data_IF_571645588987
#
_entry.id   IF_571645588987
#
_cell.length_a   1.000
_cell.length_b   1.000
_cell.length_c   1.000
_cell.angle_alpha   90.00
_cell.angle_beta   90.00
_cell.angle_gamma   90.00
#
_symmetry.space_group_name_H-M   'P 1'
#
loop_
_entity.id
_entity.type
_entity.pdbx_description
1 polymer ?
#
# COMPACT_ATOMS: atom_id res chain seq x y z
N UNK A 1 -20.34 -11.30 15.46
CA UNK A 1 -20.02 -12.79 15.31
C UNK A 1 -19.26 -13.04 14.05
N UNK A 2 -20.19 -13.19 13.26
CA UNK A 2 -19.29 -13.16 12.09
C UNK A 2 -18.27 -13.04 10.96
N UNK A 3 -18.63 -11.71 11.19
CA UNK A 3 -17.51 -10.56 10.75
C UNK A 3 -16.15 -10.39 11.76
N UNK A 4 -16.23 -10.76 13.21
CA UNK A 4 -15.35 -10.44 14.40
C UNK A 4 -13.69 -11.80 14.04
N UNK A 5 -15.03 -13.29 13.46
CA UNK A 5 -14.29 -14.27 12.80
C UNK A 5 -13.44 -14.12 11.90
N UNK A 6 -14.04 -13.75 10.91
CA UNK A 6 -13.61 -13.66 9.72
C UNK A 6 -12.03 -12.72 9.79
N UNK A 7 -12.21 -11.51 10.58
CA UNK A 7 -11.25 -10.70 10.79
C UNK A 7 -10.25 -11.26 11.55
N UNK A 8 -10.94 -12.34 12.88
CA UNK A 8 -9.47 -13.14 13.73
C UNK A 8 -8.87 -13.85 12.35
N UNK A 9 -9.43 -14.49 11.89
CA UNK A 9 -8.93 -15.30 10.62
C UNK A 9 -7.69 -14.79 9.94
N UNK A 10 -8.11 -13.31 9.68
CA UNK A 10 -6.87 -12.70 8.34
C UNK A 10 -6.27 -12.53 9.65
N UNK A 11 -6.41 -11.96 10.80
CA UNK A 11 -5.28 -11.95 11.56
C UNK A 11 -4.14 -12.59 11.28
N UNK A 12 -4.78 -13.84 11.95
CA UNK A 12 -3.83 -15.18 11.98
C UNK A 12 -2.69 -14.89 10.87
N UNK A 13 -3.82 -14.68 9.43
CA UNK A 13 -3.35 -15.04 8.44
C UNK A 13 -2.07 -14.48 7.85
N UNK A 14 -2.67 -13.18 8.17
CA UNK A 14 -1.43 -11.74 8.20
C UNK A 14 -0.04 -12.26 8.73
N UNK A 15 -0.16 -13.28 9.97
CA UNK A 15 0.79 -13.03 11.21
C UNK A 15 1.86 -14.72 10.74
N UNK A 16 1.02 -15.85 9.89
CA UNK A 16 1.50 -16.84 9.15
C UNK A 16 2.33 -16.15 7.87
N UNK A 17 1.71 -15.79 7.23
CA UNK A 17 2.37 -15.08 5.95
C UNK A 17 3.42 -14.22 5.92
N UNK A 18 3.77 -13.25 7.22
CA UNK A 18 4.54 -12.67 7.58
C UNK A 18 5.83 -13.31 8.08
N UNK A 19 5.80 -14.81 8.68
CA UNK A 19 6.94 -15.52 9.01
C UNK A 19 6.97 -16.19 7.80
N UNK A 20 5.99 -17.18 7.18
CA UNK A 20 6.35 -18.37 6.50
C UNK A 20 6.54 -17.81 5.21
N UNK A 21 6.22 -16.73 4.71
CA UNK A 21 6.07 -16.00 3.52
C UNK A 21 4.83 -17.06 2.75
N UNK A 22 3.82 -16.35 1.55
CA UNK A 22 2.73 -17.01 1.02
C UNK A 22 3.20 -18.74 0.44
N UNK A 23 4.63 -18.65 -0.18
CA UNK A 23 5.07 -19.63 -0.30
C UNK A 23 4.98 -20.62 0.73
N UNK A 24 5.26 -20.62 2.16
CA UNK A 24 5.77 -21.65 3.06
C UNK A 24 4.15 -21.62 3.88
N UNK A 25 3.18 -20.79 3.66
CA UNK A 25 1.40 -20.54 4.04
C UNK A 25 1.05 -22.01 4.20
N UNK A 26 0.52 -22.63 4.77
CA UNK A 26 -0.64 -23.69 4.99
C UNK A 26 -1.61 -23.43 6.02
N UNK A 27 -2.81 -23.93 5.72
CA UNK A 27 -3.89 -23.72 6.21
C UNK A 27 -4.33 -24.00 7.94
N UNK A 28 -3.29 -25.40 8.04
CA UNK A 28 -3.18 -25.78 9.22
C UNK A 28 -2.27 -25.09 10.35
N UNK A 29 -0.88 -24.00 9.77
CA UNK A 29 -1.18 -23.46 10.47
C UNK A 29 -1.59 -22.59 10.56
N UNK A 30 -2.27 -21.36 9.89
CA UNK A 30 -3.35 -20.43 10.38
C UNK A 30 -4.27 -20.71 11.03
N UNK A 31 -5.00 -22.26 10.84
CA UNK A 31 -6.05 -22.61 12.17
C UNK A 31 -5.46 -22.45 13.61
N UNK A 32 -3.96 -23.11 13.31
CA UNK A 32 -3.25 -23.01 14.93
C UNK A 32 -3.49 -21.42 15.21
N UNK A 33 -2.63 -20.55 14.55
CA UNK A 33 -2.48 -19.24 14.97
C UNK A 33 -4.19 -18.49 14.99
N UNK A 34 -5.03 -19.07 14.69
CA UNK A 34 -6.44 -18.55 14.92
C UNK A 34 -6.78 -18.91 15.97
N UNK A 35 -6.56 -19.94 16.97
CA UNK A 35 -6.94 -20.49 17.41
C UNK A 35 -8.43 -21.70 17.48
N UNK A 36 -8.33 -22.15 16.17
CA UNK A 36 -9.17 -23.07 15.49
C UNK A 36 -8.69 -24.26 15.16
N UNK A 37 -9.99 -25.42 14.66
CA UNK A 37 -9.78 -26.47 13.95
C UNK A 37 -9.76 -26.20 12.42
N UNK A 38 -8.52 -26.89 11.48
CA UNK A 38 -8.90 -26.63 10.22
C UNK A 38 -10.12 -26.68 9.32
N UNK A 39 -11.03 -27.70 9.75
CA UNK A 39 -12.56 -27.91 9.44
C UNK A 39 -13.01 -26.22 9.56
N UNK A 40 -12.77 -25.68 10.99
CA UNK A 40 -13.79 -24.54 11.15
C UNK A 40 -13.41 -23.73 10.05
N UNK A 41 -11.60 -23.52 10.31
CA UNK A 41 -11.43 -22.55 9.06
C UNK A 41 -11.57 -22.66 7.32
N UNK A 42 -11.83 -23.96 7.10
CA UNK A 42 -12.60 -24.59 5.80
C UNK A 42 -14.14 -23.71 5.68
N UNK A 43 -14.86 -23.68 6.63
CA UNK A 43 -15.80 -23.29 6.53
C UNK A 43 -16.51 -21.80 6.97
N UNK A 44 -15.36 -21.09 6.48
CA UNK A 44 -15.26 -19.60 6.52
C UNK A 44 -14.26 -19.65 5.22
N UNK A 45 -13.22 -20.06 5.10
CA UNK A 45 -12.44 -20.25 3.62
C UNK A 45 -12.42 -21.44 3.19
N UNK A 46 -12.76 -21.80 2.10
CA UNK A 46 -12.81 -23.16 1.19
C UNK A 46 -11.34 -23.12 0.74
N UNK A 47 -10.39 -22.38 0.20
CA UNK A 47 -9.79 -22.76 -0.47
C UNK A 47 -8.17 -22.10 1.01
N UNK A 48 -7.16 -22.43 -0.01
CA UNK A 48 -5.98 -21.86 0.46
C UNK A 48 -5.66 -20.01 0.15
N UNK A 49 -6.38 -20.07 -1.28
CA UNK A 49 -6.35 -18.94 -2.53
C UNK A 49 -7.04 -17.90 -1.94
N UNK A 50 -8.66 -18.55 -1.74
CA UNK A 50 -9.83 -17.38 -1.12
C UNK A 50 -9.06 -16.70 0.16
N UNK A 51 -8.41 -17.26 1.10
CA UNK A 51 -7.89 -16.90 2.07
C UNK A 51 -7.05 -15.42 2.06
N UNK A 52 -5.82 -16.14 1.25
CA UNK A 52 -4.61 -15.43 0.50
C UNK A 52 -5.11 -14.29 -0.38
N UNK A 53 -6.36 -14.09 -1.17
CA UNK A 53 -6.94 -12.64 -2.03
C UNK A 53 -7.97 -12.17 -0.41
N UNK A 54 -8.48 -12.39 -0.23
CA UNK A 54 -9.05 -12.00 1.28
C UNK A 54 -8.25 -11.11 2.12
N UNK A 55 -6.88 -11.93 2.18
CA UNK A 55 -5.92 -10.98 3.01
C UNK A 55 -5.88 -9.37 2.45
N UNK A 56 -5.18 -10.12 0.72
CA UNK A 56 -4.54 -9.22 0.08
C UNK A 56 -5.82 -8.05 0.25
N UNK A 57 -6.80 -8.12 -0.73
CA UNK A 57 -7.98 -7.11 -0.26
C UNK A 57 -7.72 -6.15 1.26
N UNK A 58 -7.85 -7.33 2.01
CA UNK A 58 -8.10 -6.41 3.51
C UNK A 58 -6.93 -5.29 3.52
N UNK A 59 -5.88 -6.16 3.17
CA UNK A 59 -4.62 -5.11 3.28
C UNK A 59 -4.35 -3.45 2.21
N UNK A 60 -5.05 -3.97 1.07
CA UNK A 60 -5.04 -3.03 0.38
C UNK A 60 -6.74 -1.94 0.79
N UNK A 61 -7.51 -2.12 1.29
CA UNK A 61 -8.45 -1.58 1.81
C UNK A 61 -7.93 -0.78 2.80
N UNK A 62 -6.81 -1.30 4.05
CA UNK A 62 -6.18 -0.20 4.61
C UNK A 62 -5.39 0.39 4.15
N UNK A 63 -4.44 0.14 3.31
CA UNK A 63 -3.58 0.99 2.79
C UNK A 63 -4.64 2.08 2.25
N UNK A 64 -5.59 1.70 1.30
CA UNK A 64 -6.56 3.04 0.34
C UNK A 64 -6.84 3.72 1.77
N UNK A 65 -7.45 3.52 2.24
CA UNK A 65 -8.53 4.28 3.59
C UNK A 65 -6.88 5.36 4.18
N UNK A 66 -6.35 4.30 4.86
CA UNK A 66 -4.89 5.87 5.13
C UNK A 66 -5.09 6.62 4.18
N UNK A 67 -4.26 6.27 3.12
CA UNK A 67 -4.32 7.38 2.15
C UNK A 67 -5.08 8.48 2.14
N UNK A 68 -6.40 8.11 1.68
CA UNK A 68 -7.78 8.96 1.59
C UNK A 68 -8.23 9.48 2.84
N UNK A 69 -7.75 9.34 3.70
CA UNK A 69 -7.89 10.16 5.03
C UNK A 69 -6.76 11.33 5.31
N UNK A 70 -5.95 11.41 4.83
CA UNK A 70 -4.77 11.79 4.79
C UNK A 70 -4.80 13.26 3.67
N UNK A 71 -5.54 12.90 2.38
CA UNK A 71 -6.10 13.57 0.69
C UNK A 71 -7.17 14.43 1.11
N UNK A 72 -6.78 15.53 1.23
CA UNK A 72 -8.11 16.38 1.34
C UNK A 72 -7.91 17.95 0.67
N UNK A 73 -8.26 17.50 -0.70
CA UNK A 73 -8.25 18.66 -1.80
C UNK A 73 -9.14 19.62 -1.82
N UNK A 74 -9.92 19.54 -0.68
CA UNK A 74 -10.84 20.24 -0.82
C UNK A 74 -10.43 21.54 0.23
N UNK A 75 -10.18 21.18 1.48
CA UNK A 75 -10.26 22.03 2.38
C UNK A 75 -8.81 22.06 2.40
N UNK A 76 -7.06 21.34 2.21
CA UNK A 76 -6.33 21.97 2.30
C UNK A 76 -5.42 22.08 1.19
N UNK A 77 -4.54 22.75 1.40
CA UNK A 77 -3.11 23.44 -0.18
C UNK A 77 -2.75 22.09 -0.34
N UNK A 78 -2.34 22.52 -2.03
CA UNK A 78 -1.10 21.82 -2.21
C UNK A 78 0.07 20.64 -1.84
N UNK A 79 0.45 22.31 -0.74
CA UNK A 79 1.82 21.82 -0.27
C UNK A 79 1.43 20.73 1.30
N UNK A 80 0.01 21.23 1.78
CA UNK A 80 -0.07 19.99 2.68
C UNK A 80 -0.30 18.93 2.60
N UNK A 81 -1.16 18.77 1.49
CA UNK A 81 -1.80 17.51 1.00
C UNK A 81 -0.55 16.80 0.44
N UNK A 82 0.43 17.17 -0.38
CA UNK A 82 1.51 16.65 -0.94
C UNK A 82 2.38 16.13 0.84
N UNK A 83 3.09 17.35 1.43
CA UNK A 83 3.58 17.08 2.84
C UNK A 83 2.54 15.39 3.56
N UNK A 84 2.01 15.43 3.77
CA UNK A 84 0.56 14.68 4.28
C UNK A 84 0.74 13.23 3.55
N UNK A 85 0.85 13.40 2.03
CA UNK A 85 1.16 12.16 1.67
C UNK A 85 2.45 11.21 2.05
N UNK A 86 3.40 12.02 1.77
CA UNK A 86 5.00 11.59 2.30
C UNK A 86 4.87 11.36 3.67
N UNK A 87 4.44 12.25 4.51
CA UNK A 87 4.10 11.59 5.89
C UNK A 87 3.42 10.28 6.18
N UNK A 88 2.28 10.05 5.86
CA UNK A 88 1.29 9.21 5.88
C UNK A 88 2.49 7.82 5.47
N UNK A 89 3.29 7.61 4.68
CA UNK A 89 3.84 6.38 4.04
C UNK A 89 5.09 6.66 4.64
N UNK A 90 5.79 7.69 5.43
CA UNK A 90 6.62 7.54 6.36
C UNK A 90 6.15 6.95 7.78
N UNK A 91 4.77 7.11 8.32
CA UNK A 91 4.40 6.62 9.71
C UNK A 91 3.94 4.80 9.00
N UNK A 92 3.59 4.07 7.69
CA UNK A 92 3.51 3.04 7.51
C UNK A 92 4.90 1.83 7.37
N UNK A 93 6.05 2.84 7.16
CA UNK A 93 7.27 2.34 7.07
C UNK A 93 7.77 2.09 8.35
N UNK A 94 7.46 3.15 9.01
CA UNK A 94 8.29 3.14 10.48
C UNK A 94 7.23 2.09 11.37
N UNK A 95 6.04 2.24 11.49
CA UNK A 95 4.91 1.42 12.29
C UNK A 95 4.02 0.40 12.08
N UNK A 96 4.35 0.36 10.71
CA UNK A 96 3.76 -1.17 9.72
C UNK A 96 4.10 -1.64 8.96
N UNK A 97 5.59 -2.41 9.28
CA UNK A 97 6.40 -2.50 8.64
C UNK A 97 5.60 -4.40 7.90
N UNK A 98 5.31 -5.11 8.82
CA UNK A 98 4.74 -6.25 8.59
C UNK A 98 4.15 -5.95 7.51
N UNK A 99 2.69 -4.86 7.06
CA UNK A 99 2.07 -4.90 6.15
C UNK A 99 2.55 -4.70 4.63
N UNK A 100 3.90 -3.64 4.51
CA UNK A 100 4.77 -3.40 3.43
C UNK A 100 5.64 -4.83 3.33
N UNK A 101 5.79 -5.52 4.72
CA UNK A 101 6.70 -7.16 4.07
C UNK A 101 5.95 -7.99 3.28
N UNK A 102 4.60 -8.10 3.74
CA UNK A 102 3.53 -9.05 2.91
C UNK A 102 3.34 -8.42 2.14
N UNK A 103 2.79 -6.95 2.02
CA UNK A 103 2.28 -6.63 0.18
C UNK A 103 3.37 -7.01 -0.99
N UNK A 104 4.66 -6.91 -0.08
CA UNK A 104 5.85 -7.35 -1.69
C UNK A 104 5.93 -8.84 -1.84
N UNK A 105 6.11 -9.55 -0.84
CA UNK A 105 5.62 -11.24 -1.53
C UNK A 105 4.41 -11.21 -2.22
N UNK A 106 3.16 -10.34 -1.63
CA UNK A 106 2.23 -10.48 -3.08
C UNK A 106 2.60 -9.85 -3.79
N UNK A 107 3.57 -8.60 -4.15
CA UNK A 107 3.61 -7.90 -5.24
C UNK A 107 4.09 -8.68 -6.05
N UNK A 108 5.57 -9.92 -5.78
CA UNK A 108 5.89 -11.06 -6.67
C UNK A 108 4.93 -11.98 -7.10
N UNK A 109 3.61 -12.41 -6.13
CA UNK A 109 2.62 -13.24 -6.71
C UNK A 109 1.46 -12.71 -7.56
N UNK A 110 1.67 -11.45 -7.89
CA UNK A 110 0.98 -10.73 -9.09
C UNK A 110 1.57 -10.89 -10.61
N UNK A 111 2.98 -11.27 -10.45
CA UNK A 111 3.91 -11.83 -11.84
C UNK A 111 3.13 -13.01 -12.24
N UNK A 112 2.28 -14.01 -11.67
CA UNK A 112 2.53 -15.11 -11.91
C UNK A 112 0.91 -15.30 -12.10
N UNK A 113 -0.10 -14.82 -10.82
CA UNK A 113 -1.30 -14.45 -10.85
C UNK A 113 -2.41 -13.67 -11.06
N UNK A 114 -2.93 -13.99 -11.71
CA UNK A 114 -3.90 -12.86 -12.64
C UNK A 114 -4.96 -12.14 -11.34
N UNK A 115 -5.74 -13.02 -10.51
CA UNK A 115 -6.31 -11.95 -9.56
C UNK A 115 -5.41 -11.11 -8.68
N UNK A 116 -4.33 -11.85 -8.26
CA UNK A 116 -3.69 -10.68 -7.48
C UNK A 116 -3.16 -9.60 -8.48
N UNK A 117 -2.88 -9.86 -9.59
CA UNK A 117 -2.28 -8.74 -10.03
C UNK A 117 -3.38 -7.50 -10.46
N UNK A 118 -5.01 -7.77 -10.92
CA UNK A 118 -5.99 -7.45 -10.78
C UNK A 118 -6.25 -6.28 -9.85
N UNK A 119 -6.07 -7.02 -8.40
CA UNK A 119 -6.39 -6.18 -7.19
C UNK A 119 -5.33 -5.06 -7.05
N UNK A 120 -3.98 -5.43 -7.04
CA UNK A 120 -2.81 -4.35 -7.22
C UNK A 120 -2.94 -3.22 -8.74
N UNK A 121 -3.53 -3.66 -9.98
CA UNK A 121 -3.89 -2.50 -10.93
C UNK A 121 -4.93 -1.89 -10.36
N UNK A 122 -6.21 -1.90 -9.52
CA UNK A 122 -7.07 -1.39 -9.13
C UNK A 122 -6.40 -0.23 -7.85
N UNK A 123 -5.62 -0.65 -7.07
CA UNK A 123 -5.41 0.10 -6.03
C UNK A 123 -4.02 0.98 -6.10
N UNK A 124 -3.38 0.69 -7.57
CA UNK A 124 -2.26 1.56 -7.98
C UNK A 124 -3.29 2.54 -9.13
N UNK A 125 -3.95 2.07 -9.55
CA UNK A 125 -4.99 3.27 -10.21
C UNK A 125 -5.97 4.31 -9.05
N UNK A 126 -6.29 4.06 -8.05
CA UNK A 126 -6.79 4.38 -6.89
C UNK A 126 -5.55 5.40 -6.27
N UNK A 127 -4.70 4.78 -6.20
CA UNK A 127 -3.55 5.72 -5.36
C UNK A 127 -3.07 6.96 -6.04
N UNK A 128 -3.46 6.48 -7.97
CA UNK A 128 -2.94 7.70 -8.94
C UNK A 128 -3.62 8.65 -9.20
N UNK A 129 -4.95 8.40 -8.80
CA UNK A 129 -5.99 9.32 -8.77
C UNK A 129 -6.13 9.65 -7.40
N UNK A 130 -5.75 9.67 -6.51
CA UNK A 130 -5.55 10.46 -5.42
C UNK A 130 -4.46 11.42 -5.34
N UNK A 131 -3.29 10.68 -5.84
CA UNK A 131 -2.38 12.02 -6.08
C UNK A 131 -2.67 12.83 -7.46
N UNK A 132 -3.13 12.65 -8.33
CA UNK A 132 -3.53 13.49 -9.81
C UNK A 132 -4.88 14.57 -8.92
N UNK A 133 -5.35 14.30 -7.99
CA UNK A 133 -6.51 15.06 -7.61
C UNK A 133 -5.90 16.03 -6.66
N UNK A 134 -5.00 16.04 -6.20
CA UNK A 134 -3.92 16.95 -5.49
C UNK A 134 -3.06 17.73 -6.54
N UNK A 135 -2.65 17.12 -7.42
CA UNK A 135 -1.68 18.12 -8.58
C UNK A 135 -3.04 18.68 -9.13
N UNK A 136 -3.79 18.56 -9.51
CA UNK A 136 -4.60 19.28 -9.88
C UNK A 136 -5.18 21.02 -9.58
N UNK A 137 -5.01 20.98 -8.39
CA UNK A 137 -4.96 22.64 -7.39
C UNK A 137 -3.75 23.08 -8.03
N UNK A 138 -2.90 22.44 -8.60
CA UNK A 138 -1.58 23.49 -9.46
C UNK A 138 -1.56 23.67 -10.68
N UNK A 139 -2.78 23.05 -11.50
CA UNK A 139 -2.82 22.98 -12.66
C UNK A 139 -3.31 24.58 -13.09
N UNK A 140 -3.01 25.55 -13.67
CA UNK A 140 -3.61 26.53 -14.61
C UNK A 140 -4.06 25.23 -16.11
N UNK A 141 -5.08 25.90 -16.80
CA UNK A 141 -5.62 25.57 -18.22
C UNK A 141 -4.25 25.48 -19.07
N UNK A 142 -4.02 24.35 -19.35
CA UNK A 142 -3.08 24.43 -20.37
C UNK A 142 -1.49 23.22 -19.61
N UNK A 143 -1.51 23.49 -18.41
CA UNK A 143 -0.41 22.37 -18.08
C UNK A 143 -0.46 21.10 -18.03
N UNK A 144 -1.77 20.74 -18.50
CA UNK A 144 -2.35 19.12 -17.71
C UNK A 144 -2.00 17.93 -18.38
N UNK A 145 -1.36 18.32 -19.99
CA UNK A 145 -1.28 18.17 -21.40
C UNK A 145 0.53 17.76 -21.44
N UNK A 146 1.33 18.26 -20.23
CA UNK A 146 2.48 17.68 -20.33
C UNK A 146 3.10 16.74 -20.11
N UNK A 147 3.80 15.58 -20.25
CA UNK A 147 4.47 14.86 -20.11
C UNK A 147 4.82 14.34 -19.03
N UNK A 148 5.29 15.37 -18.21
CA UNK A 148 5.45 15.44 -17.05
C UNK A 148 4.65 15.55 -15.82
N UNK A 149 3.55 16.10 -16.26
CA UNK A 149 2.33 16.55 -15.38
C UNK A 149 1.53 14.70 -15.62
N UNK A 150 1.78 13.95 -16.82
CA UNK A 150 0.39 12.54 -16.40
C UNK A 150 1.84 12.33 -15.86
N UNK A 151 3.11 11.85 -16.11
CA UNK A 151 3.38 10.92 -15.35
C UNK A 151 4.01 10.95 -14.01
N UNK A 152 4.21 12.19 -13.48
CA UNK A 152 4.04 12.41 -11.53
C UNK A 152 3.63 11.51 -11.32
N UNK A 153 1.89 11.04 -11.05
CA UNK A 153 1.19 9.81 -10.46
C UNK A 153 1.98 8.98 -10.31
N UNK A 154 3.00 8.35 -11.37
CA UNK A 154 3.68 7.35 -11.50
C UNK A 154 5.03 7.30 -10.87
N UNK A 155 5.34 8.50 -10.56
CA UNK A 155 6.67 8.51 -10.33
C UNK A 155 6.96 8.85 -9.04
N UNK A 156 5.75 9.68 -8.35
CA UNK A 156 5.61 9.74 -6.48
C UNK A 156 5.41 8.58 -5.80
N UNK A 157 4.45 7.33 -6.85
CA UNK A 157 4.28 6.15 -6.09
C UNK A 157 5.61 5.89 -6.42
N UNK A 158 6.39 5.27 -7.46
CA UNK A 158 7.84 4.88 -7.34
C UNK A 158 8.67 4.97 -6.40
N UNK A 159 8.45 6.47 -6.03
CA UNK A 159 9.29 6.94 -5.08
C UNK A 159 9.01 6.56 -3.66
N UNK A 160 7.37 6.63 -3.08
CA UNK A 160 7.39 5.80 -2.49
C UNK A 160 6.76 4.35 -1.70
N UNK A 161 6.87 3.53 -3.05
CA UNK A 161 7.07 2.44 -2.94
C UNK A 161 8.60 1.47 -2.76
N UNK A 162 9.75 2.83 -3.54
CA UNK A 162 11.38 2.19 -3.39
C UNK A 162 11.63 2.78 -2.02
N UNK A 163 11.21 3.90 -1.50
CA UNK A 163 11.44 4.16 0.33
C UNK A 163 11.41 3.33 1.01
N UNK A 164 10.11 2.23 0.57
CA UNK A 164 9.59 1.24 1.46
C UNK A 164 10.47 0.12 1.57
N UNK A 165 10.78 -0.40 0.36
CA UNK A 165 11.19 -1.80 -0.41
C UNK A 165 12.81 -1.51 0.15
N UNK A 166 13.43 -0.39 -0.10
CA UNK A 166 14.76 0.24 0.53
C UNK A 166 15.32 0.28 1.80
N UNK A 167 14.32 0.71 2.87
CA UNK A 167 13.89 0.93 4.09
C UNK A 167 14.22 -0.89 4.81
N UNK A 168 13.46 -1.03 4.24
CA UNK A 168 13.32 -2.73 4.71
C UNK A 168 14.02 -3.45 4.52
N UNK A 169 14.87 -3.71 3.59
CA UNK A 169 16.07 -4.41 3.12
C UNK A 169 17.53 -3.71 4.11
N UNK A 170 17.21 -2.20 4.36
CA UNK A 170 18.52 -1.73 4.36
C UNK A 170 18.02 -1.02 5.61
N UNK A 171 17.21 -1.19 6.54
CA UNK A 171 17.21 -0.03 7.68
C UNK A 171 18.41 0.40 8.75
N UNK A 172 18.03 1.98 8.89
CA UNK A 172 19.13 2.43 9.15
C UNK A 172 19.59 3.18 8.58
N UNK A 173 20.17 3.08 7.05
CA UNK A 173 21.32 3.31 6.37
C UNK A 173 20.88 4.93 5.56
N UNK A 174 19.52 5.11 5.67
CA UNK A 174 19.47 6.53 5.57
C UNK A 174 17.87 7.24 6.47
N UNK A 175 18.12 8.68 6.48
CA UNK A 175 16.95 8.84 7.38
C UNK A 175 15.81 9.26 6.63
N UNK A 176 14.21 8.43 7.20
CA UNK A 176 13.35 8.56 6.19
C UNK A 176 12.82 10.04 5.96
N UNK A 177 12.75 10.73 7.27
CA UNK A 177 12.05 11.87 7.44
C UNK A 177 13.21 13.02 6.07
N UNK A 178 14.84 12.98 6.11
CA UNK A 178 15.72 13.29 4.82
C UNK A 178 15.13 12.88 3.67
N UNK A 179 15.05 11.86 3.77
CA UNK A 179 14.43 11.09 2.29
C UNK A 179 13.23 11.88 1.69
N UNK A 180 12.41 11.97 2.56
CA UNK A 180 11.19 12.57 1.84
C UNK A 180 10.74 14.07 1.43
N UNK A 181 11.88 14.79 2.70
CA UNK A 181 11.82 16.25 2.41
C UNK A 181 12.88 16.56 1.43
N UNK A 182 13.84 15.25 0.90
CA UNK A 182 14.02 15.70 -0.84
C UNK A 182 12.83 15.31 -1.72
N UNK A 183 12.37 14.19 -1.77
CA UNK A 183 11.53 14.24 -2.39
C UNK A 183 10.52 15.14 -2.93
N UNK A 184 9.91 15.58 -1.69
CA UNK A 184 8.88 16.93 -1.71
C UNK A 184 9.53 17.93 -2.12
N UNK A 185 10.53 18.17 -1.76
CA UNK A 185 11.58 19.50 -3.39
C UNK A 185 11.58 19.13 -4.06
N UNK A 186 12.04 17.56 -4.70
CA UNK A 186 12.16 17.35 -6.31
C UNK A 186 10.55 17.22 -6.72
N UNK A 187 9.93 17.31 -6.12
CA UNK A 187 8.55 17.49 -6.58
C UNK A 187 7.88 18.72 -7.13
N UNK A 188 8.33 19.71 -6.31
CA UNK A 188 8.08 21.10 -5.94
C UNK A 188 8.88 21.87 -7.03
N UNK A 189 9.94 21.32 -7.51
CA UNK A 189 10.86 21.77 -7.89
C UNK A 189 10.50 21.70 -9.77
N UNK A 190 10.05 20.05 -9.92
CA UNK A 190 9.66 19.70 -11.33
C UNK A 190 8.31 21.15 -11.49
N UNK A 191 7.51 21.59 -10.58
CA UNK A 191 6.38 21.96 -11.00
C UNK A 191 6.75 23.34 -10.96
N UNK A 192 8.05 23.86 -10.48
CA UNK A 192 8.20 25.70 -10.53
C UNK A 192 8.67 25.93 -12.00
N UNK A 193 9.35 24.40 -12.53
CA UNK A 193 10.40 24.59 -13.76
C UNK A 193 9.69 24.95 -15.34
N UNK A 194 8.07 25.70 -15.12
CA UNK A 194 7.33 26.04 -16.20
C UNK A 194 7.31 27.27 -16.82
#
# INVERSE_FOLDING_TARGET
>A
MLKDMRNKILDATLEVVANEKISGTRMHLIAKEADMTQSNLHYYFPTKNDLLIALLNDIQDWFSKNRQNVVDPENKTFLENLHDIFAEKKNVIENHKKLDYVQFDYWVQGTVNPEVRETFQKTFDIWRNDIQSVLNQTSTRGDAESSSARMLPYIMVSLLMGASMQYLIDEGKFDLEEYFNVAESMILNLLKTK
#
